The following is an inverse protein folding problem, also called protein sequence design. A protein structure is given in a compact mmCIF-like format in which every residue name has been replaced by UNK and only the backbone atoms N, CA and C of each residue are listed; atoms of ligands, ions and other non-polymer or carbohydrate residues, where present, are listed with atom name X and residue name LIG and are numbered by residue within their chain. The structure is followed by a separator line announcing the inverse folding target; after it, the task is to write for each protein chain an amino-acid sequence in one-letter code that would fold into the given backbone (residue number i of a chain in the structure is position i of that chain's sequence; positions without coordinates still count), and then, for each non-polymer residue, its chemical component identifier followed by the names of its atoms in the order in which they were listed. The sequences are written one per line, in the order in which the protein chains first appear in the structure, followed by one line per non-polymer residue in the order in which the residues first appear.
data_IF_240703658612
#
_entry.id   IF_240703658612
#
_cell.length_a   1.000
_cell.length_b   1.000
_cell.length_c   1.000
_cell.angle_alpha   90.00
_cell.angle_beta   90.00
_cell.angle_gamma   90.00
#
_symmetry.space_group_name_H-M   'P 1'
#
loop_
_entity.id
_entity.type
_entity.pdbx_description
1 polymer ?
#
# COMPACT_ATOMS: atom_id res chain seq x y z
N UNK A 1 6.62 34.86 30.28
CA UNK A 1 6.67 33.68 29.82
C UNK A 1 8.35 33.16 28.90
N UNK A 2 8.62 32.15 29.03
CA UNK A 2 9.63 31.26 28.04
C UNK A 2 9.45 31.62 26.87
N UNK A 3 10.37 31.72 25.07
CA UNK A 3 9.93 32.27 24.67
C UNK A 3 11.43 31.51 23.63
N UNK A 4 11.02 30.16 22.47
CA UNK A 4 11.73 29.71 22.33
C UNK A 4 11.76 29.13 20.66
N UNK A 5 12.76 28.68 19.76
CA UNK A 5 12.56 28.43 18.23
C UNK A 5 12.87 26.91 18.35
N UNK A 6 12.56 26.27 17.58
CA UNK A 6 12.34 24.82 17.47
C UNK A 6 14.07 25.06 16.77
N UNK A 7 14.48 25.56 15.95
CA UNK A 7 15.86 24.98 15.65
C UNK A 7 17.18 25.99 16.16
N UNK A 8 16.56 26.71 17.68
CA UNK A 8 17.88 26.90 18.34
C UNK A 8 18.48 26.02 18.73
N UNK A 9 19.58 26.31 19.30
CA UNK A 9 20.85 25.10 19.87
C UNK A 9 20.06 24.44 20.61
N UNK A 10 19.24 24.93 21.85
CA UNK A 10 18.80 24.24 22.79
C UNK A 10 17.84 23.25 22.57
N UNK A 11 16.81 23.57 21.27
CA UNK A 11 15.91 22.74 21.21
C UNK A 11 16.51 21.81 20.23
N UNK A 12 17.05 22.02 19.41
CA UNK A 12 18.09 20.67 18.80
C UNK A 12 18.70 20.13 19.10
N UNK A 13 19.46 20.20 20.15
CA UNK A 13 20.21 19.11 21.98
C UNK A 13 19.01 18.28 22.34
N UNK A 14 17.92 18.60 22.63
CA UNK A 14 16.76 17.87 23.19
C UNK A 14 16.64 17.70 22.47
N UNK A 15 15.84 17.37 21.00
CA UNK A 15 15.78 16.71 20.18
C UNK A 15 16.61 15.54 20.10
N UNK A 16 17.51 16.16 19.59
CA UNK A 16 19.05 15.03 19.73
C UNK A 16 18.81 13.97 20.44
N UNK A 17 19.07 14.41 21.77
CA UNK A 17 19.06 13.38 22.88
C UNK A 17 18.05 12.73 23.33
N UNK A 18 16.51 13.11 23.02
CA UNK A 18 15.39 12.71 22.90
C UNK A 18 15.82 11.55 21.71
N UNK A 19 16.05 11.85 20.68
CA UNK A 19 15.47 10.43 19.85
C UNK A 19 17.01 9.49 20.26
N UNK A 20 18.47 9.78 20.99
CA UNK A 20 19.27 8.78 20.50
C UNK A 20 18.71 7.92 22.29
N UNK A 21 17.62 8.72 23.19
CA UNK A 21 16.72 7.99 24.03
C UNK A 21 15.93 6.49 23.31
N UNK A 22 15.30 7.50 22.62
CA UNK A 22 14.37 6.09 21.82
C UNK A 22 15.41 5.02 21.31
N UNK A 23 16.70 5.64 20.56
CA UNK A 23 17.05 4.57 19.77
C UNK A 23 17.80 3.62 21.00
N UNK A 24 18.26 3.99 21.74
CA UNK A 24 19.01 3.34 22.77
C UNK A 24 17.95 2.31 23.74
N UNK A 25 16.60 2.50 23.45
CA UNK A 25 15.48 1.65 24.30
C UNK A 25 15.16 0.76 22.71
N UNK A 26 15.26 0.59 21.82
CA UNK A 26 14.91 -0.04 20.83
C UNK A 26 13.56 0.60 20.25
N UNK A 27 13.34 1.74 20.27
CA UNK A 27 11.86 1.98 20.30
C UNK A 27 11.88 3.14 18.50
N UNK A 28 13.11 3.58 18.73
CA UNK A 28 13.63 4.29 17.06
C UNK A 28 14.74 3.25 16.62
N UNK A 29 13.86 3.04 15.18
CA UNK A 29 14.98 1.72 14.63
C UNK A 29 14.87 2.58 12.90
N UNK A 30 15.46 2.32 12.24
CA UNK A 30 15.92 1.69 10.82
C UNK A 30 15.41 0.22 9.56
N UNK A 31 14.62 1.05 8.99
CA UNK A 31 14.07 -0.40 8.24
C UNK A 31 13.88 0.24 7.11
N UNK A 32 14.00 -0.70 6.08
CA UNK A 32 13.58 -0.76 4.24
C UNK A 32 11.92 -0.95 4.66
N UNK A 33 11.45 -0.43 4.00
CA UNK A 33 9.64 -0.32 4.01
C UNK A 33 8.94 -0.12 3.99
N UNK A 34 7.48 -0.40 3.25
CA UNK A 34 6.56 0.52 2.46
C UNK A 34 6.47 1.00 2.81
N UNK A 35 6.43 2.41 2.09
CA UNK A 35 6.59 3.95 2.20
C UNK A 35 5.40 4.60 1.59
N UNK A 36 4.43 5.40 2.27
CA UNK A 36 3.46 6.57 1.03
C UNK A 36 4.96 7.41 0.84
N UNK A 37 4.70 7.84 -0.54
CA UNK A 37 5.38 8.59 -1.36
C UNK A 37 4.85 9.99 -2.03
N UNK A 38 5.30 11.04 -2.17
CA UNK A 38 4.55 12.08 -3.40
C UNK A 38 6.00 12.02 -4.69
N UNK A 39 5.68 11.64 -5.43
CA UNK A 39 6.39 11.18 -6.61
C UNK A 39 7.12 12.56 -7.09
N UNK A 40 6.22 14.17 -7.01
CA UNK A 40 6.16 15.34 -7.19
C UNK A 40 7.57 15.81 -6.36
N UNK A 41 7.56 15.84 -5.25
CA UNK A 41 8.49 16.32 -4.16
C UNK A 41 9.65 15.08 -3.71
N UNK A 42 9.22 13.87 -4.34
CA UNK A 42 10.43 12.80 -3.89
C UNK A 42 10.21 12.72 -2.42
N UNK A 43 9.71 12.36 -1.96
CA UNK A 43 9.37 12.48 -0.60
C UNK A 43 8.84 11.37 0.55
N UNK A 44 8.88 11.00 1.38
CA UNK A 44 8.59 10.04 2.30
C UNK A 44 7.06 10.78 2.89
N UNK A 45 6.03 10.66 3.29
CA UNK A 45 5.05 11.24 3.82
C UNK A 45 4.15 10.41 4.99
N UNK A 46 3.95 11.06 6.31
CA UNK A 46 3.63 10.75 7.43
C UNK A 46 2.37 10.39 7.28
N UNK A 47 1.49 9.65 8.15
CA UNK A 47 0.17 9.31 8.11
C UNK A 47 -0.76 11.11 8.58
N UNK A 48 -0.12 11.38 9.30
CA UNK A 48 -0.71 13.13 9.86
C UNK A 48 -0.35 13.69 8.84
N UNK A 49 -0.15 13.65 6.97
CA UNK A 49 0.21 14.68 6.15
C UNK A 49 -0.93 13.74 5.06
N UNK A 50 -1.64 12.98 5.29
CA UNK A 50 -2.30 12.48 4.38
C UNK A 50 -3.68 13.13 3.99
N UNK A 51 -3.91 13.16 2.73
CA UNK A 51 -5.48 13.97 2.42
C UNK A 51 -6.37 12.86 1.52
N UNK A 52 -7.45 12.81 2.24
CA UNK A 52 -8.42 11.50 0.75
C UNK A 52 -8.99 12.84 -0.09
N UNK A 53 -8.73 12.77 -1.03
CA UNK A 53 -9.43 13.51 -2.11
C UNK A 53 -9.82 12.27 -3.05
N UNK A 54 -11.34 13.15 -3.78
CA UNK A 54 -12.38 11.92 -4.51
C UNK A 54 -11.77 12.38 -5.71
N UNK A 55 -11.42 11.14 -6.72
CA UNK A 55 -10.89 11.33 -8.04
C UNK A 55 -11.49 9.87 -8.64
N UNK A 56 -12.03 10.50 -10.26
CA UNK A 56 -12.06 9.79 -11.18
C UNK A 56 -11.65 8.62 -11.30
N UNK A 57 -11.95 7.33 -11.46
CA UNK A 57 -11.41 6.17 -11.97
C UNK A 57 -12.09 5.14 -13.03
N UNK A 58 -11.57 3.99 -12.85
CA UNK A 58 -12.78 2.81 -13.26
C UNK A 58 -12.16 1.72 -12.83
N UNK A 59 -13.39 0.64 -12.77
CA UNK A 59 -13.39 -0.95 -12.26
C UNK A 59 -12.81 -1.24 -13.71
N UNK A 60 -11.59 -2.62 -13.79
CA UNK A 60 -10.89 -2.94 -14.75
C UNK A 60 -11.27 -4.46 -14.48
N UNK A 61 -12.14 -5.32 -15.05
CA UNK A 61 -12.64 -6.79 -15.14
C UNK A 61 -11.72 -7.68 -15.84
N UNK A 62 -10.79 -8.42 -15.14
CA UNK A 62 -9.97 -9.29 -15.76
C UNK A 62 -9.26 -10.74 -15.22
N UNK A 63 -9.38 -11.52 -16.56
CA UNK A 63 -9.13 -12.45 -16.27
C UNK A 63 -7.97 -12.95 -16.00
N UNK A 64 -7.79 -13.49 -14.68
CA UNK A 64 -6.47 -14.81 -14.26
C UNK A 64 -7.01 -16.02 -14.94
N UNK A 65 -5.78 -16.68 -15.45
CA UNK A 65 -5.56 -17.83 -15.71
C UNK A 65 -5.74 -18.93 -14.85
N UNK A 66 -6.29 -19.99 -14.57
CA UNK A 66 -6.43 -20.79 -13.76
C UNK A 66 -6.09 -22.46 -14.15
N UNK A 67 -5.43 -22.99 -13.62
CA UNK A 67 -4.40 -24.34 -14.01
C UNK A 67 -5.29 -25.43 -14.68
N UNK A 68 -6.71 -25.41 -14.34
CA UNK A 68 -7.45 -26.65 -15.23
C UNK A 68 -8.78 -25.55 -14.84
N UNK A 69 -9.47 -25.10 -15.74
CA UNK A 69 -11.00 -24.88 -16.35
C UNK A 69 -11.75 -24.51 -15.26
N UNK A 70 -10.59 -23.25 -14.69
CA UNK A 70 -11.31 -22.06 -13.33
C UNK A 70 -10.21 -21.06 -13.62
N UNK A 71 -10.54 -20.50 -14.40
CA UNK A 71 -10.15 -18.95 -14.73
C UNK A 71 -11.01 -18.21 -13.44
N UNK A 72 -9.89 -17.47 -12.93
CA UNK A 72 -10.59 -16.29 -12.07
C UNK A 72 -10.73 -14.91 -12.22
N UNK A 73 -12.11 -14.44 -12.44
CA UNK A 73 -12.04 -12.66 -12.17
C UNK A 73 -11.90 -11.86 -11.39
N UNK A 74 -10.62 -10.60 -11.40
CA UNK A 74 -11.11 -10.12 -10.66
C UNK A 74 -10.72 -8.43 -11.08
N UNK A 75 -11.59 -7.61 -10.26
CA UNK A 75 -12.37 -6.20 -10.32
C UNK A 75 -11.06 -5.40 -9.62
N UNK A 76 -10.31 -4.48 -10.89
CA UNK A 76 -9.54 -3.54 -10.33
C UNK A 76 -9.02 -2.36 -11.05
N UNK A 77 -8.42 -1.05 -9.59
CA UNK A 77 -8.59 0.13 -10.16
C UNK A 77 -7.42 0.46 -10.83
N UNK A 78 -6.34 -0.50 -10.89
CA UNK A 78 -4.83 -0.13 -11.01
C UNK A 78 -4.45 -1.42 -11.88
N UNK A 79 -5.14 -1.76 -13.32
CA UNK A 79 -4.42 -2.52 -14.12
C UNK A 79 -2.83 -2.65 -14.32
N UNK A 80 -2.64 -1.13 -14.24
CA UNK A 80 -1.00 -1.19 -14.31
C UNK A 80 0.41 -2.06 -13.21
N UNK A 81 -0.58 -2.54 -12.63
CA UNK A 81 0.40 -2.89 -11.10
C UNK A 81 0.12 -5.01 -11.72
N UNK A 82 -1.00 -5.03 -12.63
CA UNK A 82 -0.93 -6.87 -12.82
C UNK A 82 0.55 -7.22 -12.66
N UNK A 83 1.54 -6.39 -13.78
CA UNK A 83 3.13 -7.41 -13.20
C UNK A 83 3.66 -7.55 -11.73
N UNK A 84 3.19 -6.80 -10.97
CA UNK A 84 3.74 -6.76 -9.53
C UNK A 84 3.21 -7.20 -8.88
N UNK A 85 1.62 -8.21 -9.28
CA UNK A 85 0.88 -8.83 -8.50
C UNK A 85 1.51 -10.46 -7.93
N UNK A 86 1.37 -10.38 -6.81
CA UNK A 86 2.23 -11.54 -6.06
C UNK A 86 0.87 -12.62 -5.02
N UNK A 87 -0.47 -12.45 -5.01
CA UNK A 87 -1.49 -13.01 -4.77
C UNK A 87 -2.15 -12.59 -5.03
N UNK A 88 -3.77 -13.70 -4.96
CA UNK A 88 -5.02 -13.32 -5.01
C UNK A 88 -5.71 -13.77 -3.60
N UNK A 89 -6.41 -12.57 -3.14
CA UNK A 89 -7.02 -12.83 -1.63
C UNK A 89 -8.32 -12.67 -1.37
N UNK A 90 -9.28 -13.42 -0.94
CA UNK A 90 -10.36 -13.60 -0.58
C UNK A 90 -10.95 -13.89 0.39
N UNK A 91 -11.88 -13.78 1.25
CA UNK A 91 -12.33 -14.12 2.42
C UNK A 91 -12.30 -15.05 2.46
N UNK A 92 -11.90 -15.51 3.97
CA UNK A 92 -11.82 -17.38 3.96
C UNK A 92 -12.84 -18.53 4.27
N UNK A 93 -14.36 -17.26 4.51
CA UNK A 93 -15.86 -18.06 4.60
C UNK A 93 -16.44 -18.04 2.86
N UNK A 94 -15.89 -17.54 2.03
CA UNK A 94 -16.70 -17.20 0.86
C UNK A 94 -16.40 -18.75 -0.02
N UNK A 95 -17.63 -18.97 -0.45
CA UNK A 95 -17.83 -20.64 -1.06
C UNK A 95 -16.97 -20.44 -2.43
N UNK A 96 -17.45 -19.62 -3.25
CA UNK A 96 -16.92 -19.11 -4.42
C UNK A 96 -14.87 -19.62 -4.72
N UNK A 97 -14.46 -19.23 -3.85
CA UNK A 97 -12.98 -19.22 -3.94
C UNK A 97 -12.51 -20.50 -2.55
N UNK A 98 -12.72 -21.15 -1.76
CA UNK A 98 -12.93 -21.93 -1.16
C UNK A 98 -12.08 -23.21 -1.37
N UNK A 99 -12.72 -23.97 -2.69
CA UNK A 99 -11.52 -25.06 -3.49
C UNK A 99 -10.35 -24.16 -3.90
N UNK A 100 -10.59 -23.06 -4.11
CA UNK A 100 -9.05 -22.88 -4.86
C UNK A 100 -7.72 -22.56 -4.02
N UNK A 101 -8.22 -22.28 -2.36
CA UNK A 101 -7.13 -21.82 -1.85
C UNK A 101 -5.76 -22.63 -1.33
N UNK A 102 -4.62 -22.03 -1.73
CA UNK A 102 -3.64 -22.94 -1.81
C UNK A 102 -3.08 -23.36 -2.99
N UNK A 103 -4.22 -23.45 -4.67
CA UNK A 103 -3.86 -23.54 -5.42
C UNK A 103 -3.09 -21.84 -6.09
N UNK A 104 -2.50 -21.67 -7.47
CA UNK A 104 -1.88 -21.06 -8.37
C UNK A 104 -2.67 -20.86 -9.07
N UNK A 105 -2.87 -19.73 -9.70
CA UNK A 105 -3.38 -18.56 -10.84
C UNK A 105 -2.35 -18.24 -11.28
N UNK A 106 -2.72 -17.87 -12.71
CA UNK A 106 -1.24 -17.01 -13.81
C UNK A 106 -2.24 -16.03 -13.95
N UNK A 107 -1.33 -14.71 -14.02
CA UNK A 107 -1.37 -13.33 -14.39
C UNK A 107 -1.21 -13.18 -16.06
N UNK A 108 -2.63 -12.44 -16.37
CA UNK A 108 -2.46 -12.14 -18.16
C UNK A 108 -1.39 -11.23 -18.46
N UNK A 109 -0.95 -11.62 -19.46
CA UNK A 109 0.17 -10.65 -20.23
C UNK A 109 1.18 -11.45 -19.93
N UNK A 110 1.46 -11.41 -18.40
CA UNK A 110 3.20 -11.42 -17.78
C UNK A 110 3.17 -13.00 -17.35
N UNK A 111 1.83 -13.91 -17.29
CA UNK A 111 2.63 -15.57 -17.02
C UNK A 111 3.25 -15.77 -15.92
N UNK A 112 2.62 -15.34 -14.84
CA UNK A 112 3.53 -15.14 -13.64
C UNK A 112 2.37 -16.31 -12.69
N UNK A 113 2.93 -17.25 -11.75
CA UNK A 113 2.09 -18.05 -11.29
C UNK A 113 1.94 -17.28 -9.70
N UNK A 114 0.72 -16.96 -9.55
CA UNK A 114 0.55 -16.60 -8.00
C UNK A 114 -0.65 -17.17 -7.25
N UNK A 115 -0.30 -17.24 -5.98
CA UNK A 115 -1.25 -18.15 -4.85
C UNK A 115 -2.48 -17.35 -4.88
N UNK A 116 -3.34 -18.31 -4.32
CA UNK A 116 -4.97 -18.14 -3.93
C UNK A 116 -5.21 -17.83 -2.63
N UNK A 117 -5.25 -17.11 -1.86
CA UNK A 117 -5.12 -17.08 -0.32
C UNK A 117 -6.16 -16.86 0.15
N UNK A 118 -6.31 -17.05 1.23
CA UNK A 118 -7.49 -16.57 2.54
C UNK A 118 -7.24 -15.53 3.30
N UNK A 119 -8.09 -14.01 3.31
CA UNK A 119 -7.42 -12.89 4.48
C UNK A 119 -9.17 -12.25 4.72
N UNK A 120 -9.18 -12.19 6.01
CA UNK A 120 -10.68 -11.90 6.29
C UNK A 120 -10.71 -10.27 6.11
N UNK A 121 -10.02 -9.35 5.66
CA UNK A 121 -10.04 -8.26 5.18
C UNK A 121 -10.46 -8.45 3.62
N UNK A 122 -10.89 -9.30 2.74
CA UNK A 122 -11.17 -9.17 2.01
C UNK A 122 -13.18 -8.96 2.13
N UNK A 123 -13.26 -8.05 0.76
CA UNK A 123 -14.80 -8.27 1.25
C UNK A 123 -15.48 -9.17 0.04
N UNK A 124 -16.41 -10.15 0.85
CA UNK A 124 -17.19 -10.65 -0.16
C UNK A 124 -18.25 -10.14 -1.57
N UNK A 125 -18.31 -9.13 -0.89
CA UNK A 125 -19.42 -8.27 -1.87
C UNK A 125 -18.75 -7.13 -2.22
N UNK A 126 -17.89 -6.87 -2.47
CA UNK A 126 -16.77 -5.60 -3.27
C UNK A 126 -16.23 -6.49 -4.57
N UNK A 127 -16.84 -5.89 -5.62
CA UNK A 127 -16.26 -6.90 -6.87
C UNK A 127 -16.78 -8.29 -7.41
N UNK A 128 -15.68 -8.79 -7.76
CA UNK A 128 -16.12 -10.34 -7.42
C UNK A 128 -15.60 -10.88 -6.19
N UNK A 129 -15.51 -10.14 -5.07
CA UNK A 129 -14.76 -10.82 -3.97
C UNK A 129 -13.95 -11.54 -3.69
N UNK A 130 -12.62 -11.33 -4.97
CA UNK A 130 -11.26 -11.74 -4.57
C UNK A 130 -10.31 -10.76 -5.36
N UNK A 131 -9.48 -10.46 -4.47
CA UNK A 131 -9.01 -8.98 -4.85
C UNK A 131 -7.13 -9.53 -5.49
N UNK A 132 -6.52 -8.67 -5.50
CA UNK A 132 -5.41 -8.75 -6.53
C UNK A 132 -4.45 -8.01 -5.60
N UNK A 133 -3.65 -8.74 -5.46
CA UNK A 133 -2.28 -7.89 -4.02
C UNK A 133 -1.43 -7.74 -4.71
N UNK A 134 -1.03 -6.90 -5.32
CA UNK A 134 0.24 -6.08 -5.82
C UNK A 134 1.40 -5.18 -4.52
N UNK A 135 2.74 -5.41 -5.22
CA UNK A 135 3.52 -4.91 -4.53
C UNK A 135 3.59 -3.14 -4.62
N UNK A 136 2.92 -2.17 -4.45
CA UNK A 136 2.09 -1.94 -3.74
C UNK A 136 1.44 -1.55 -4.14
N UNK A 137 -0.07 -1.92 -4.16
CA UNK A 137 -1.19 -0.65 -4.47
C UNK A 137 -2.19 0.12 -3.56
N UNK A 138 -2.04 -0.40 -2.78
CA UNK A 138 -2.92 0.57 -1.79
C UNK A 138 -2.41 -0.02 -0.29
N UNK A 139 -2.53 0.49 1.13
CA UNK A 139 -2.81 0.39 2.36
C UNK A 139 -2.91 -1.15 2.58
N UNK A 140 -4.15 -1.28 1.91
CA UNK A 140 -4.56 -2.92 2.27
C UNK A 140 -3.41 -4.21 1.75
N UNK A 141 -3.05 -3.43 0.72
CA UNK A 141 -1.72 -4.66 -0.20
C UNK A 141 -0.91 -4.77 0.91
N UNK A 142 -0.58 -3.24 1.86
CA UNK A 142 0.56 -3.76 2.83
C UNK A 142 0.33 -4.53 3.64
N UNK A 143 -1.21 -5.03 4.44
CA UNK A 143 -1.07 -5.87 5.53
C UNK A 143 -1.11 -6.59 4.56
N UNK A 144 -1.85 -7.33 3.54
CA UNK A 144 -2.09 -8.20 3.25
C UNK A 144 -0.27 -8.76 2.90
N UNK A 145 0.39 -7.64 2.68
CA UNK A 145 2.14 -8.83 2.28
C UNK A 145 2.65 -9.06 3.43
N UNK A 146 2.22 -8.21 4.75
CA UNK A 146 2.95 -8.40 5.82
C UNK A 146 2.46 -9.71 6.30
N UNK A 147 1.54 -9.96 6.13
CA UNK A 147 0.34 -10.93 7.23
C UNK A 147 0.82 -12.19 6.73
N UNK A 148 0.50 -12.47 5.46
CA UNK A 148 0.85 -13.42 4.52
C UNK A 148 2.17 -14.10 3.72
N UNK A 149 3.04 -12.58 4.42
CA UNK A 149 4.57 -12.73 4.00
C UNK A 149 4.77 -13.37 2.24
N UNK A 150 4.05 -12.24 1.73
CA UNK A 150 4.11 -11.91 0.28
C UNK A 150 5.26 -11.73 -0.14
N UNK A 151 5.83 -12.10 -1.26
CA UNK A 151 7.00 -11.60 -2.13
C UNK A 151 6.63 -10.05 -2.35
N UNK A 152 8.15 -9.15 -2.27
CA UNK A 152 8.42 -7.81 -2.85
C UNK A 152 8.41 -7.79 -4.29
N UNK A 153 7.49 -7.16 -4.96
CA UNK A 153 7.86 -6.91 -6.67
C UNK A 153 7.51 -5.31 -7.00
N UNK A 154 8.43 -4.68 -6.36
CA UNK A 154 8.55 -3.27 -6.82
C UNK A 154 8.52 -3.08 -8.18
N UNK A 155 7.35 -2.31 -9.07
CA UNK A 155 7.90 -1.71 -10.81
C UNK A 155 7.73 -0.39 -10.62
N UNK A 156 7.32 0.16 -9.69
CA UNK A 156 7.47 1.99 -9.71
C UNK A 156 8.34 2.46 -9.08
N UNK A 157 9.20 3.32 -9.57
CA UNK A 157 10.07 3.93 -9.16
C UNK A 157 9.80 5.40 -8.18
N UNK A 158 10.92 5.83 -8.00
CA UNK A 158 10.39 7.10 -6.28
C UNK A 158 10.10 8.55 -7.64
N UNK A 159 10.56 8.52 -8.96
CA UNK A 159 9.75 9.50 -9.46
C UNK A 159 8.47 9.08 -10.32
N UNK A 160 7.58 8.00 -9.72
CA UNK A 160 6.40 7.52 -10.29
C UNK A 160 6.06 6.80 -11.42
N UNK A 161 7.46 6.61 -12.19
CA UNK A 161 7.56 5.78 -13.39
C UNK A 161 7.67 4.27 -13.31
N UNK A 162 7.38 3.30 -14.20
CA UNK A 162 7.96 2.11 -14.08
C UNK A 162 9.61 2.12 -14.20
N UNK A 163 9.80 1.03 -13.44
CA UNK A 163 11.41 0.82 -13.26
C UNK A 163 11.57 0.02 -14.62
N UNK A 164 12.93 0.94 -15.39
CA UNK A 164 13.53 -0.03 -16.44
C UNK A 164 14.39 -1.42 -16.60
N UNK A 165 14.61 -1.71 -15.15
CA UNK A 165 15.04 -2.91 -15.01
C UNK A 165 14.10 -3.72 -14.98
N UNK A 166 14.81 -4.91 -15.66
CA UNK A 166 13.70 -6.09 -16.20
C UNK A 166 13.34 -6.66 -14.65
N UNK A 167 12.01 -6.79 -14.26
CA UNK A 167 11.94 -7.59 -13.08
C UNK A 167 12.41 -9.41 -13.48
N UNK A 168 13.30 -9.87 -12.12
CA UNK A 168 13.53 -11.00 -12.06
C UNK A 168 12.31 -12.06 -11.92
N UNK A 169 11.39 -11.91 -12.18
CA UNK A 169 10.04 -12.87 -11.96
C UNK A 169 8.91 -12.94 -12.89
N UNK A 170 9.78 -12.33 -13.85
CA UNK A 170 8.93 -11.83 -15.48
C UNK A 170 10.40 -12.78 -16.43
N UNK A 171 9.91 -13.80 -16.55
CA UNK A 171 11.19 -15.10 -16.65
C UNK A 171 10.79 -15.60 -18.25
N UNK A 172 9.77 -15.52 -18.89
CA UNK A 172 9.21 -15.86 -20.45
C UNK A 172 8.54 -14.92 -21.25
N UNK A 173 8.44 -14.88 -22.37
CA UNK A 173 8.25 -14.33 -23.28
C UNK A 173 6.80 -14.85 -23.78
N UNK A 174 6.11 -13.86 -23.96
CA UNK A 174 5.94 -12.33 -24.47
C UNK A 174 5.88 -11.42 -23.16
N UNK A 175 5.78 -11.85 -21.85
CA UNK A 175 6.19 -11.53 -20.73
C UNK A 175 6.96 -10.03 -20.63
N UNK A 176 7.95 -10.20 -20.55
CA UNK A 176 9.13 -9.59 -20.61
C UNK A 176 9.41 -8.20 -21.49
N UNK A 177 8.30 -8.48 -23.10
CA UNK A 177 8.39 -7.81 -24.27
C UNK A 177 7.31 -7.21 -23.79
N UNK A 178 6.60 -7.24 -23.29
CA UNK A 178 5.09 -6.39 -22.33
C UNK A 178 5.57 -5.75 -21.17
N UNK A 179 6.48 -6.23 -20.40
CA UNK A 179 7.15 -4.68 -19.13
C UNK A 179 7.73 -4.17 -20.06
N UNK A 180 8.69 -4.26 -21.39
CA UNK A 180 9.60 -3.02 -21.97
C UNK A 180 8.58 -2.00 -22.35
N UNK A 181 7.39 -2.61 -22.68
CA UNK A 181 6.40 -1.66 -23.48
C UNK A 181 5.77 -0.75 -22.67
N UNK A 182 6.41 -1.00 -21.27
CA UNK A 182 5.52 0.25 -19.53
C UNK A 182 6.81 0.57 -19.58
N UNK A 183 8.15 0.34 -19.40
CA UNK A 183 8.95 1.20 -18.82
C UNK A 183 9.21 2.41 -19.17
N UNK A 184 9.57 3.02 -18.11
CA UNK A 184 9.63 4.80 -18.17
C UNK A 184 8.22 5.42 -18.18
N UNK A 185 6.80 4.64 -18.49
CA UNK A 185 5.73 5.57 -18.52
C UNK A 185 5.49 5.73 -16.91
N UNK A 186 4.58 6.64 -17.26
CA UNK A 186 3.95 7.06 -15.71
C UNK A 186 2.48 5.97 -15.46
N UNK A 187 2.33 6.15 -14.32
CA UNK A 187 1.39 5.22 -13.82
C UNK A 187 -0.31 5.23 -14.68
N UNK A 188 0.00 6.58 -15.31
CA UNK A 188 -1.17 6.51 -16.04
C UNK A 188 -1.33 6.05 -17.42
N UNK A 189 0.06 6.16 -18.41
CA UNK A 189 0.02 5.97 -19.11
C UNK A 189 0.06 4.58 -19.53
N UNK A 190 1.19 3.74 -18.13
CA UNK A 190 1.18 2.13 -18.32
C UNK A 190 -0.54 1.73 -17.97
N UNK A 191 -0.98 2.63 -17.61
CA UNK A 191 -2.46 1.71 -17.33
C UNK A 191 -3.11 1.88 -18.85
N UNK A 192 -2.94 3.15 -19.97
CA UNK A 192 -3.38 2.54 -20.95
C UNK A 192 -3.04 2.10 -21.57
N UNK A 193 -1.43 1.22 -21.93
CA UNK A 193 -1.16 0.31 -22.78
C UNK A 193 -1.25 -0.64 -21.88
N UNK A 194 -1.59 -0.99 -21.11
CA UNK A 194 -2.05 -2.63 -19.92
C UNK A 194 -3.53 -2.84 -20.58
N UNK A 195 -4.24 -1.45 -20.46
CA UNK A 195 -6.16 -2.38 -20.94
C UNK A 195 -5.87 -2.14 -22.30
N UNK A 196 -4.92 -1.94 -23.47
CA UNK A 196 -5.33 -2.33 -24.73
C UNK A 196 -4.09 -3.69 -24.92
N UNK A 197 -3.36 -3.85 -23.67
CA UNK A 197 -2.83 -5.35 -24.27
C UNK A 197 -4.03 -6.27 -23.61
N UNK A 198 -4.78 -6.17 -22.50
CA UNK A 198 -5.66 -6.94 -21.97
C UNK A 198 -7.19 -7.12 -22.60
N UNK A 199 -7.10 -5.56 -23.90
CA UNK A 199 -8.12 -5.73 -24.91
C UNK A 199 -8.29 -7.05 -25.88
N UNK A 200 -6.70 -6.71 -26.06
CA UNK A 200 -6.37 -7.27 -27.48
C UNK A 200 -6.06 -9.11 -27.17
N UNK A 201 -5.83 -9.40 -25.77
CA UNK A 201 -5.39 -10.87 -25.55
C UNK A 201 -6.97 -11.37 -24.93
N UNK A 202 -8.00 -10.36 -24.89
CA UNK A 202 -9.29 -11.22 -24.24
C UNK A 202 -9.51 -11.42 -22.60
N UNK A 203 -8.77 -10.90 -22.00
CA UNK A 203 -8.31 -10.76 -20.60
C UNK A 203 -9.26 -9.98 -19.83
N UNK A 204 -9.07 -8.23 -20.64
CA UNK A 204 -10.29 -7.94 -20.17
C UNK A 204 -11.55 -7.73 -20.52
N UNK A 205 -12.57 -8.77 -19.69
CA UNK A 205 -14.02 -9.21 -20.35
C UNK A 205 -14.98 -7.80 -20.47
N UNK A 206 -15.38 -6.90 -20.10
CA UNK A 206 -15.60 -5.62 -20.06
C UNK A 206 -15.26 -4.29 -20.21
N UNK A 207 -15.87 -3.45 -20.79
CA UNK A 207 -15.10 -2.16 -21.04
C UNK A 207 -15.17 -1.95 -19.50
N UNK A 208 -14.44 -0.94 -19.48
CA UNK A 208 -14.50 -0.37 -18.12
C UNK A 208 -15.55 0.54 -17.02
N UNK A 209 -15.62 -0.16 -16.47
CA UNK A 209 -17.26 0.70 -15.56
C UNK A 209 -16.42 2.10 -14.84
N UNK A 210 -16.60 3.68 -15.06
CA UNK A 210 -16.01 4.42 -14.27
C UNK A 210 -16.70 4.64 -13.12
N UNK A 211 -15.49 5.16 -11.91
CA UNK A 211 -16.03 5.15 -10.94
C UNK A 211 -15.47 6.42 -10.09
N UNK A 212 -15.72 6.92 -9.14
CA UNK A 212 -15.18 8.38 -8.41
C UNK A 212 -15.02 7.59 -7.15
N UNK A 213 -13.58 7.71 -6.85
CA UNK A 213 -13.58 6.96 -5.09
C UNK A 213 -12.27 7.67 -4.50
N UNK A 214 -12.05 8.11 -2.96
CA UNK A 214 -11.26 8.60 -2.51
C UNK A 214 -9.82 7.47 -2.75
N UNK A 215 -8.54 8.70 -3.13
CA UNK A 215 -7.60 8.69 -3.13
C UNK A 215 -6.54 9.41 -2.55
N UNK A 216 -5.79 8.61 -1.51
CA UNK A 216 -4.32 9.06 -0.88
C UNK A 216 -3.74 10.15 -1.53
N UNK A 217 -3.63 11.58 -0.58
CA UNK A 217 -2.83 12.76 -1.34
C UNK A 217 -1.97 13.33 -0.53
N UNK A 218 -0.77 13.38 -1.04
CA UNK A 218 -0.18 14.22 0.14
C UNK A 218 -0.60 15.81 0.42
N UNK A 219 -0.75 16.10 1.84
CA UNK A 219 -1.64 17.42 1.63
C UNK A 219 -1.42 18.79 0.97
N UNK A 220 0.17 19.21 0.75
CA UNK A 220 0.78 19.72 -0.34
C UNK A 220 0.89 19.34 -1.40
N UNK A 221 0.54 18.03 -1.93
CA UNK A 221 0.70 17.47 -3.01
C UNK A 221 -0.67 17.66 -4.13
N UNK A 222 -0.15 17.47 -5.26
CA UNK A 222 -1.31 17.02 -6.65
C UNK A 222 -1.05 16.16 -7.27
N UNK A 223 -0.61 15.22 -6.57
CA UNK A 223 -0.60 13.95 -7.23
C UNK A 223 -0.79 12.90 -6.07
N UNK A 224 -1.28 12.03 -6.62
CA UNK A 224 -1.87 10.34 -5.90
C UNK A 224 -0.24 10.54 -5.56
N UNK A 225 -0.70 9.56 -4.41
CA UNK A 225 0.99 8.98 -3.50
C UNK A 225 0.48 7.59 -4.10
N UNK A 226 1.97 7.40 -3.86
CA UNK A 226 2.27 5.42 -4.52
C UNK A 226 3.13 5.10 -3.06
N UNK A 227 3.45 3.74 -3.23
CA UNK A 227 3.55 3.20 -1.78
C UNK A 227 5.09 2.62 -2.35
N UNK A 228 6.68 2.98 -2.01
CA UNK A 228 7.58 2.24 -2.86
C UNK A 228 8.15 1.87 -1.36
N UNK A 229 9.71 1.16 -1.45
CA UNK A 229 10.38 0.76 -0.70
C UNK A 229 11.41 1.71 -0.51
N UNK A 230 11.59 2.38 1.33
CA UNK A 230 12.45 3.08 1.44
C UNK A 230 13.21 2.67 2.45
N UNK A 231 13.95 3.09 2.69
CA UNK A 231 14.49 3.56 4.11
C UNK A 231 14.73 4.55 5.04
N UNK A 232 14.36 4.25 6.05
CA UNK A 232 13.40 5.34 6.61
C UNK A 232 13.54 4.80 8.03
N UNK A 233 13.65 6.16 9.20
CA UNK A 233 13.71 6.15 10.48
C UNK A 233 12.33 6.16 10.98
N UNK A 234 11.85 5.14 11.96
CA UNK A 234 10.46 5.11 12.43
C UNK A 234 10.54 5.10 14.07
N UNK A 235 9.67 5.11 14.66
CA UNK A 235 9.36 5.33 16.37
C UNK A 235 8.15 4.29 16.21
N UNK A 236 8.13 3.32 17.17
CA UNK A 236 7.04 2.06 17.48
C UNK A 236 5.78 3.01 18.42
N UNK A 237 4.79 3.34 18.21
CA UNK A 237 3.76 3.77 18.48
C UNK A 237 2.71 3.36 19.03
N UNK A 238 2.73 1.40 19.14
CA UNK A 238 1.52 1.07 19.51
C UNK A 238 0.80 0.67 18.61
N UNK A 239 0.95 0.62 17.56
CA UNK A 239 0.35 0.41 16.25
C UNK A 239 0.44 -1.05 16.02
N UNK A 240 1.19 -1.62 16.80
CA UNK A 240 1.75 -3.14 16.43
C UNK A 240 2.12 -3.87 17.57
N UNK A 241 1.69 -3.21 18.74
CA UNK A 241 1.97 -3.50 19.99
C UNK A 241 1.00 -2.90 21.04
N UNK A 242 0.12 -4.31 21.04
CA UNK A 242 -1.71 -4.32 21.48
C UNK A 242 -1.18 -3.73 23.26
N UNK A 243 0.05 -4.35 23.77
CA UNK A 243 -0.10 -4.19 25.01
C UNK A 243 0.47 -2.54 25.11
N UNK A 244 1.20 -1.73 24.37
CA UNK A 244 1.51 -0.33 24.69
C UNK A 244 0.36 0.10 24.12
N UNK A 245 -0.44 -0.56 23.06
CA UNK A 245 -1.67 0.68 22.99
C UNK A 245 -2.71 0.68 23.91
N UNK A 246 -3.20 -0.72 24.21
CA UNK A 246 -3.93 -0.84 25.90
C UNK A 246 -3.22 0.34 26.89
N UNK A 247 -1.85 0.05 27.58
CA UNK A 247 -1.86 0.94 28.36
C UNK A 247 -1.67 2.81 27.84
N UNK A 248 -1.50 2.61 26.40
CA UNK A 248 -1.57 4.38 26.14
C UNK A 248 -3.29 4.96 26.66
N UNK A 249 -4.14 3.97 26.07
CA UNK A 249 -5.77 4.20 25.84
C UNK A 249 -6.01 3.94 27.48
N UNK A 250 -5.29 3.80 28.68
CA UNK A 250 -5.82 3.49 30.11
C UNK A 250 -5.15 4.93 30.56
N UNK A 251 -4.15 4.98 30.49
CA UNK A 251 -3.15 6.60 30.74
C UNK A 251 -4.27 7.55 30.41
N UNK A 252 -4.71 7.35 29.11
CA UNK A 252 -5.78 8.41 28.71
C UNK A 252 -6.75 9.00 29.34
N UNK A 253 -7.29 7.56 29.90
CA UNK A 253 -8.36 7.38 31.09
C UNK A 253 -8.27 8.45 32.02
N UNK A 254 -7.11 8.29 32.67
CA UNK A 254 -6.55 9.24 33.72
C UNK A 254 -6.14 10.73 33.58
N UNK A 255 -6.21 11.48 32.54
CA UNK A 255 -5.78 12.08 32.17
C UNK A 255 -7.37 13.19 31.75
N UNK A 256 -7.20 14.34 32.93
CA UNK A 256 -8.39 15.10 32.31
C UNK A 256 -8.31 16.13 31.28
N UNK A 257 -9.34 15.92 30.25
CA UNK A 257 -9.24 16.33 29.31
C UNK A 257 -10.00 17.78 29.11
N UNK A 258 -9.77 19.11 28.78
CA UNK A 258 -10.77 20.45 28.62
C UNK A 258 -10.53 21.09 27.25
N UNK A 259 -12.44 21.24 26.52
CA UNK A 259 -13.63 20.33 27.30
C UNK A 259 -12.73 18.70 26.95
N UNK A 260 -13.96 17.98 28.19
CA UNK A 260 -13.98 16.78 28.23
C UNK A 260 -13.97 16.34 26.88
N UNK A 261 -14.84 16.45 26.10
CA UNK A 261 -14.90 15.25 24.99
C UNK A 261 -13.66 15.66 24.11
N UNK A 262 -12.20 16.46 24.30
CA UNK A 262 -11.27 16.05 23.55
C UNK A 262 -10.52 14.49 23.92
N UNK A 263 -11.00 14.11 25.31
CA UNK A 263 -10.17 12.54 25.37
C UNK A 263 -11.06 11.84 23.81
N UNK A 264 -12.09 12.03 23.13
CA UNK A 264 -12.31 10.76 21.98
C UNK A 264 -11.54 11.47 21.01
N UNK A 265 -11.06 12.07 20.93
CA UNK A 265 -9.74 12.28 19.88
C UNK A 265 -8.79 11.80 19.88
N UNK A 266 -8.20 11.38 21.54
CA UNK A 266 -6.94 11.26 21.51
C UNK A 266 -7.74 9.25 21.61
N UNK A 267 -8.09 9.05 22.09
CA UNK A 267 -8.84 7.88 22.01
C UNK A 267 -8.75 7.18 20.73
N UNK A 268 -9.31 7.99 19.41
CA UNK A 268 -9.73 7.77 17.97
C UNK A 268 -8.63 7.41 17.20
N UNK A 269 -7.43 8.69 18.14
CA UNK A 269 -6.21 8.49 17.47
C UNK A 269 -5.61 7.61 17.73
N UNK A 270 -5.31 7.24 18.86
CA UNK A 270 -4.62 6.04 19.43
C UNK A 270 -4.96 4.58 18.68
N UNK A 271 -6.21 4.85 18.80
CA UNK A 271 -7.16 3.20 18.43
C UNK A 271 -6.90 3.31 16.79
N UNK A 272 -6.52 4.23 16.47
CA UNK A 272 -6.21 4.05 14.78
C UNK A 272 -5.14 4.20 14.27
N UNK A 273 -4.28 4.25 14.61
CA UNK A 273 -2.87 4.28 14.90
C UNK A 273 -2.56 2.75 13.39
N UNK A 274 -2.02 3.23 11.88
CA UNK A 274 -1.90 1.79 11.38
C UNK A 274 -0.03 1.39 11.35
N UNK A 275 0.17 1.90 11.49
CA UNK A 275 1.68 1.84 11.35
C UNK A 275 2.68 2.60 12.78
N UNK A 276 4.33 1.94 13.09
CA UNK A 276 4.79 3.12 13.79
C UNK A 276 5.08 4.47 12.96
N UNK A 277 5.88 5.70 13.38
CA UNK A 277 5.80 6.21 13.25
C UNK A 277 6.54 7.41 12.37
N UNK A 278 6.64 7.36 11.25
CA UNK A 278 7.47 7.78 10.08
C UNK A 278 7.80 9.29 10.62
N UNK A 279 9.31 9.33 10.96
CA UNK A 279 10.19 10.48 11.80
C UNK A 279 10.96 11.09 10.68
N UNK A 280 11.76 9.80 9.75
CA UNK A 280 12.68 10.94 8.64
C UNK A 280 11.41 11.07 7.01
N UNK A 281 12.25 11.65 6.20
CA UNK A 281 11.61 12.02 5.23
C UNK A 281 12.69 12.09 3.69
N UNK A 282 13.69 11.16 4.44
CA UNK A 282 14.41 10.29 3.14
C UNK A 282 14.01 10.31 1.73
N UNK A 283 14.68 10.43 0.91
CA UNK A 283 14.19 10.57 -0.12
C UNK A 283 14.91 10.42 -0.47
#
# INVERSE_FOLDING_TARGET
GLTYRTIDDHSQRVAQRAFLGNLERGEAYRADAPTLWDITFRTAVAQAELEDREQPSAYHKVRFHGAVESDVVIVTTRPELIPACVALVAHPDDERYKPLFGSTVRSPLFDVEVPVLPHHLAQQDKGTGIAMVCTFGDVTDVIWWRELSLETRPIIGKDGRILAEDPQWLTKQPAKAHYQDLVGKTVFSAKSTIVEKLTASGDLLEDPTPITHPVKFFEKGDRPLEIVTTRQWYITNGSKDKDLQDRLLQRGAEVAFHPDFMRVRYDNWVGGLSGDWLISRQX
#
